data_IF_545866182022
#
_entry.id   IF_545866182022
#
_cell.length_a   1.000
_cell.length_b   1.000
_cell.length_c   1.000
_cell.angle_alpha   90.00
_cell.angle_beta   90.00
_cell.angle_gamma   90.00
#
_symmetry.space_group_name_H-M   'P 1'
#
loop_
_entity.id
_entity.type
_entity.pdbx_description
1 polymer ?
#
# COMPACT_ATOMS: atom_id res chain seq x y z
N UNK A 1 -42.21 -15.18 37.82
CA UNK A 1 -42.66 -15.51 36.33
C UNK A 1 -41.63 -15.46 35.45
N UNK A 2 -40.36 -16.12 35.29
CA UNK A 2 -39.21 -15.88 34.64
C UNK A 2 -39.67 -16.23 33.12
N UNK A 3 -39.72 -15.11 32.23
CA UNK A 3 -39.83 -15.05 31.16
C UNK A 3 -38.03 -15.84 29.94
N UNK A 4 -38.76 -17.35 29.88
CA UNK A 4 -37.45 -17.24 28.86
C UNK A 4 -37.78 -16.85 27.54
N UNK A 5 -36.76 -16.76 27.13
CA UNK A 5 -36.69 -16.53 25.42
C UNK A 5 -36.02 -17.70 24.96
N UNK A 6 -36.47 -18.59 23.98
CA UNK A 6 -35.42 -19.54 23.51
C UNK A 6 -35.31 -19.11 22.39
N UNK A 7 -33.91 -19.19 21.98
CA UNK A 7 -33.62 -19.06 20.59
C UNK A 7 -32.82 -20.13 19.90
N UNK A 8 -33.46 -20.91 18.69
CA UNK A 8 -32.69 -22.23 18.37
C UNK A 8 -31.64 -21.67 17.43
N UNK A 9 -30.83 -22.18 17.22
CA UNK A 9 -29.82 -22.12 16.05
C UNK A 9 -29.81 -23.54 15.39
N UNK A 10 -29.57 -23.63 14.31
CA UNK A 10 -29.38 -25.08 13.66
C UNK A 10 -28.58 -25.04 12.96
N UNK A 11 -27.35 -26.26 13.30
CA UNK A 11 -26.03 -26.62 12.26
C UNK A 11 -26.08 -27.88 12.47
N UNK A 12 -25.24 -28.24 10.83
CA UNK A 12 -25.01 -29.78 10.65
C UNK A 12 -23.70 -30.15 10.50
N UNK A 13 -23.02 -31.22 11.14
CA UNK A 13 -22.26 -32.00 11.78
C UNK A 13 -21.75 -33.32 10.91
N UNK A 14 -21.41 -33.15 9.92
CA UNK A 14 -21.07 -35.14 9.31
C UNK A 14 -19.21 -35.14 9.92
N UNK A 15 -19.43 -36.74 10.97
CA UNK A 15 -18.09 -37.74 11.69
C UNK A 15 -18.65 -39.00 10.74
N UNK A 16 -17.36 -39.38 10.53
CA UNK A 16 -16.74 -40.79 10.06
C UNK A 16 -15.49 -40.80 9.44
N UNK A 17 -14.68 -41.86 10.33
CA UNK A 17 -13.42 -42.13 10.86
C UNK A 17 -13.32 -43.22 9.75
N UNK A 18 -11.89 -43.28 9.05
CA UNK A 18 -11.00 -44.02 7.91
C UNK A 18 -10.91 -45.41 8.21
N UNK A 19 -11.27 -46.31 7.75
CA UNK A 19 -10.83 -46.95 6.36
C UNK A 19 -11.42 -48.19 6.04
N UNK A 20 -12.16 -48.15 4.83
CA UNK A 20 -12.69 -49.37 3.66
C UNK A 20 -13.15 -50.78 4.39
N UNK A 21 -13.65 -51.30 2.86
CA UNK A 21 -14.94 -50.58 1.28
C UNK A 21 -15.91 -51.20 1.18
N UNK A 22 -16.91 -50.28 0.53
CA UNK A 22 -18.09 -50.08 -0.04
C UNK A 22 -19.32 -50.56 0.91
N UNK A 23 -19.68 -49.46 1.28
CA UNK A 23 -21.45 -49.17 0.93
C UNK A 23 -21.99 -47.93 1.60
N UNK A 24 -22.67 -47.58 0.59
CA UNK A 24 -23.06 -46.23 0.65
C UNK A 24 -24.34 -46.11 1.86
N UNK A 25 -24.13 -46.12 2.75
CA UNK A 25 -25.57 -45.74 3.60
C UNK A 25 -25.59 -44.42 4.36
N UNK A 26 -26.30 -44.04 3.87
CA UNK A 26 -27.24 -42.29 3.96
C UNK A 26 -26.81 -41.98 5.36
N UNK A 27 -26.16 -41.49 6.04
CA UNK A 27 -25.52 -41.22 7.31
C UNK A 27 -26.00 -39.94 8.00
N UNK A 28 -28.04 -40.05 9.00
CA UNK A 28 -28.76 -38.87 8.75
C UNK A 28 -27.59 -38.18 9.78
N UNK A 29 -27.47 -37.17 9.32
CA UNK A 29 -27.15 -35.62 10.00
C UNK A 29 -27.69 -35.86 11.16
N UNK A 30 -27.05 -35.85 12.63
CA UNK A 30 -27.89 -35.27 13.68
C UNK A 30 -27.45 -34.16 14.00
N UNK A 31 -28.16 -33.07 14.36
CA UNK A 31 -27.78 -31.32 14.36
C UNK A 31 -27.10 -31.38 16.43
N UNK A 32 -26.16 -31.00 16.44
CA UNK A 32 -25.60 -31.19 17.39
C UNK A 32 -26.07 -29.58 17.74
N UNK A 33 -26.96 -29.41 18.81
CA UNK A 33 -27.08 -27.91 19.36
C UNK A 33 -26.32 -27.21 20.56
N UNK A 34 -25.55 -26.35 19.74
CA UNK A 34 -24.54 -25.36 21.01
C UNK A 34 -24.94 -24.66 21.67
N UNK A 35 -25.34 -25.09 22.73
CA UNK A 35 -26.35 -23.78 23.77
C UNK A 35 -25.38 -23.48 24.69
N UNK A 36 -24.90 -22.03 24.10
CA UNK A 36 -23.81 -21.18 24.71
C UNK A 36 -24.99 -20.57 25.47
N UNK A 37 -25.15 -21.01 26.76
CA UNK A 37 -25.80 -20.22 28.08
C UNK A 37 -24.67 -18.82 28.21
N UNK A 38 -25.29 -17.41 27.97
CA UNK A 38 -25.02 -16.67 27.97
C UNK A 38 -25.64 -16.70 29.74
N UNK A 39 -24.74 -16.36 30.70
CA UNK A 39 -24.83 -15.79 31.72
C UNK A 39 -25.81 -14.66 31.44
N UNK A 40 -26.99 -14.56 32.35
CA UNK A 40 -27.49 -13.33 32.96
C UNK A 40 -26.92 -12.81 33.47
N UNK A 41 -26.08 -11.58 33.68
CA UNK A 41 -25.10 -10.99 34.30
C UNK A 41 -26.12 -10.65 35.76
N UNK A 42 -25.72 -12.15 36.71
CA UNK A 42 -26.30 -11.49 37.69
C UNK A 42 -25.06 -11.15 38.72
N UNK A 43 -25.64 -9.90 38.68
CA UNK A 43 -25.09 -8.45 39.31
C UNK A 43 -25.41 -7.41 39.40
N UNK A 44 -25.20 -6.37 40.63
CA UNK A 44 -26.07 -5.12 40.02
C UNK A 44 -25.21 -4.25 38.78
N UNK A 45 -26.03 -4.62 37.79
CA UNK A 45 -25.60 -3.29 36.91
C UNK A 45 -25.36 -1.77 37.23
N UNK A 46 -26.14 -1.85 38.31
CA UNK A 46 -26.03 0.00 38.94
C UNK A 46 -24.39 0.69 38.94
N UNK A 47 -23.65 -0.03 39.35
CA UNK A 47 -22.08 0.23 39.20
C UNK A 47 -21.37 0.12 38.19
N UNK A 48 -21.95 -0.74 37.33
CA UNK A 48 -20.61 -0.79 35.90
C UNK A 48 -20.79 0.30 34.92
N UNK A 49 -19.45 0.81 34.80
CA UNK A 49 -18.83 1.71 34.02
C UNK A 49 -19.40 1.86 32.79
N UNK A 50 -20.12 2.34 31.91
CA UNK A 50 -19.92 2.05 30.62
C UNK A 50 -18.72 1.99 29.97
N UNK A 51 -18.51 0.56 29.26
CA UNK A 51 -16.85 0.28 28.57
C UNK A 51 -17.03 1.01 27.51
N UNK A 52 -16.34 2.15 27.20
CA UNK A 52 -16.14 3.04 25.95
C UNK A 52 -14.83 2.07 25.41
N UNK A 53 -15.14 2.04 23.90
CA UNK A 53 -13.93 1.48 23.01
C UNK A 53 -13.20 3.06 22.80
N UNK A 54 -11.51 2.75 23.32
CA UNK A 54 -11.14 3.69 23.25
C UNK A 54 -10.00 3.82 22.09
N UNK A 55 -10.20 4.40 21.37
CA UNK A 55 -9.58 4.46 19.85
C UNK A 55 -7.58 4.97 20.33
N UNK A 56 -7.62 5.53 21.26
CA UNK A 56 -6.53 5.80 21.82
C UNK A 56 -4.59 5.45 21.20
N UNK A 57 -4.82 3.85 21.25
CA UNK A 57 -4.04 3.04 20.01
C UNK A 57 -4.42 2.25 18.63
N UNK A 58 -5.26 3.49 18.54
CA UNK A 58 -5.64 2.81 16.72
C UNK A 58 -4.41 2.97 15.86
N UNK A 59 -4.18 1.60 15.11
CA UNK A 59 -2.78 1.96 14.57
C UNK A 59 -2.95 2.85 13.52
N UNK A 60 -1.45 3.92 13.35
CA UNK A 60 -1.75 5.05 12.09
C UNK A 60 -2.24 4.10 11.20
N UNK A 61 -1.68 3.24 10.57
CA UNK A 61 -1.97 2.63 9.13
C UNK A 61 -2.75 1.14 9.23
N UNK A 62 -3.79 0.99 8.68
CA UNK A 62 -4.51 -0.70 8.18
C UNK A 62 -4.55 -0.83 6.94
N UNK A 63 -4.98 -2.19 6.59
CA UNK A 63 -4.97 -2.74 5.35
C UNK A 63 -6.13 -3.71 5.61
N UNK A 64 -7.21 -3.56 4.52
CA UNK A 64 -8.47 -4.48 4.42
C UNK A 64 -8.25 -5.22 3.02
N UNK A 65 -8.33 -6.65 3.14
CA UNK A 65 -8.65 -7.58 2.43
C UNK A 65 -9.47 -7.05 1.31
N UNK A 66 -9.37 -7.50 -0.56
CA UNK A 66 -10.97 -7.34 -0.92
C UNK A 66 -11.04 -8.64 -1.78
N UNK A 67 -10.03 -9.40 -1.78
CA UNK A 67 -9.92 -10.90 -2.45
C UNK A 67 -11.73 -11.44 -2.14
N UNK A 68 -11.21 -12.78 -2.87
CA UNK A 68 -12.68 -13.83 -3.09
C UNK A 68 -12.25 -14.44 -1.70
N UNK A 69 -13.03 -15.59 -1.02
CA UNK A 69 -12.92 -16.47 -0.49
C UNK A 69 -11.65 -17.67 -1.19
N UNK A 70 -10.52 -17.82 -0.53
CA UNK A 70 -9.47 -19.14 -1.08
C UNK A 70 -8.61 -17.93 -1.89
N UNK A 71 -8.55 -17.01 -2.09
CA UNK A 71 -7.98 -16.13 -3.46
C UNK A 71 -6.80 -16.17 -3.77
N UNK A 72 -6.30 -16.86 -4.47
CA UNK A 72 -4.79 -17.18 -4.27
C UNK A 72 -3.49 -15.75 -4.53
N UNK A 73 -4.56 -14.53 -5.45
CA UNK A 73 -3.82 -13.37 -5.78
C UNK A 73 -3.97 -12.59 -4.32
N UNK A 74 -4.82 -12.75 -3.29
CA UNK A 74 -4.31 -11.73 -2.23
C UNK A 74 -4.62 -10.61 -2.76
N UNK A 75 -6.04 -10.00 -3.21
CA UNK A 75 -5.46 -7.69 -3.37
C UNK A 75 -6.04 -7.54 -1.31
N UNK A 76 -4.76 -6.07 -1.44
CA UNK A 76 -5.49 -5.68 -0.06
C UNK A 76 -5.47 -3.91 -0.58
N UNK A 77 -6.03 -3.56 0.03
CA UNK A 77 -6.27 -2.13 -0.18
C UNK A 77 -5.91 -1.29 1.35
N UNK A 78 -4.86 -0.45 1.36
CA UNK A 78 -3.78 0.45 2.53
C UNK A 78 -4.45 1.28 3.04
N UNK A 79 -4.37 1.43 4.05
CA UNK A 79 -5.30 3.34 4.83
C UNK A 79 -5.30 4.47 3.85
N UNK A 80 -3.88 4.47 2.65
CA UNK A 80 -3.46 5.57 1.78
C UNK A 80 -4.51 5.36 0.30
N UNK A 81 -5.57 4.63 0.34
CA UNK A 81 -6.82 4.14 -0.57
C UNK A 81 -5.72 3.38 -1.46
N UNK A 82 -4.46 2.65 -1.81
CA UNK A 82 -3.89 1.96 -2.53
C UNK A 82 -3.92 0.99 -2.98
N UNK A 83 -4.25 -0.11 -3.81
CA UNK A 83 -4.54 -1.20 -4.04
C UNK A 83 -3.00 -1.75 -3.71
N UNK A 84 -2.38 -2.57 -3.51
CA UNK A 84 -1.59 -3.35 -3.20
C UNK A 84 -1.32 -5.02 -3.71
N UNK A 85 -0.22 -5.48 -4.18
CA UNK A 85 -0.70 -6.48 -5.15
C UNK A 85 0.54 -7.39 -5.21
N UNK A 86 1.07 -8.65 -5.14
CA UNK A 86 1.81 -9.59 -5.29
C UNK A 86 3.23 -9.43 -3.90
N UNK A 87 2.42 -9.71 -2.84
CA UNK A 87 3.29 -9.63 -1.68
C UNK A 87 4.74 -10.36 -1.79
N UNK A 88 5.79 -9.87 -1.19
CA UNK A 88 7.42 -10.18 -1.83
C UNK A 88 7.63 -11.11 -0.81
N UNK A 89 6.87 -11.62 0.14
CA UNK A 89 7.02 -12.34 1.14
C UNK A 89 7.83 -12.28 2.08
N UNK A 90 8.33 -10.73 2.26
CA UNK A 90 9.33 -10.16 3.70
C UNK A 90 8.09 -9.86 4.64
N UNK A 91 8.29 -8.25 4.68
CA UNK A 91 7.62 -7.81 6.28
C UNK A 91 6.44 -7.07 5.97
N UNK A 92 5.76 -7.33 6.69
CA UNK A 92 4.05 -6.29 6.48
C UNK A 92 4.54 -4.80 5.79
N UNK A 93 3.82 -4.72 4.62
CA UNK A 93 3.60 -3.79 3.72
C UNK A 93 4.81 -4.12 2.52
N UNK A 94 5.68 -5.31 2.19
CA UNK A 94 5.81 -5.05 0.79
C UNK A 94 5.40 -5.80 -0.16
N UNK A 95 4.72 -4.90 -0.70
CA UNK A 95 3.97 -5.06 -2.21
C UNK A 95 5.14 -4.76 -3.25
N UNK A 96 4.98 -6.13 -4.77
CA UNK A 96 6.18 -5.56 -5.25
C UNK A 96 4.80 -4.47 -6.46
N UNK A 97 3.49 -4.19 -6.65
CA UNK A 97 2.53 -3.31 -6.89
C UNK A 97 2.04 -2.48 -6.09
N UNK A 98 1.68 -0.99 -6.17
CA UNK A 98 0.75 -0.06 -5.26
C UNK A 98 -0.13 0.91 -6.41
N UNK A 99 -0.87 0.62 -6.39
CA UNK A 99 -1.82 2.11 -7.11
C UNK A 99 -2.87 2.72 -6.68
N UNK A 100 -2.32 3.82 -6.66
CA UNK A 100 -3.07 4.83 -5.79
C UNK A 100 -4.11 5.45 -7.07
N UNK A 101 -5.56 6.48 -6.99
CA UNK A 101 -6.14 7.36 -7.74
C UNK A 101 -5.71 8.91 -6.63
N UNK A 102 -5.02 9.31 -7.15
CA UNK A 102 -5.25 10.80 -6.59
C UNK A 102 -5.24 11.98 -7.68
N UNK A 103 -5.59 13.05 -7.67
CA UNK A 103 -5.96 14.52 -7.83
C UNK A 103 -5.05 15.99 -8.01
N UNK A 104 -4.87 16.44 -9.09
CA UNK A 104 -4.00 17.00 -9.31
C UNK A 104 -4.80 18.48 -9.55
N UNK A 105 -4.92 19.31 -8.68
CA UNK A 105 -5.54 20.60 -8.52
C UNK A 105 -4.88 21.08 -7.34
N UNK A 106 -5.34 22.90 -7.41
CA UNK A 106 -4.79 23.74 -6.65
C UNK A 106 -5.05 23.52 -5.24
N UNK A 107 -6.19 23.24 -5.17
CA UNK A 107 -6.70 22.51 -3.72
C UNK A 107 -6.23 21.96 -3.18
N UNK A 108 -6.13 22.16 -1.51
CA UNK A 108 -5.45 21.73 -0.55
C UNK A 108 -6.38 20.15 0.17
N UNK A 109 -4.77 19.54 0.01
CA UNK A 109 -5.65 18.57 0.35
C UNK A 109 -6.18 18.06 1.92
N UNK A 110 -6.68 17.24 2.31
CA UNK A 110 -7.33 16.78 3.69
C UNK A 110 -7.07 15.06 4.12
N UNK A 111 -6.89 15.35 5.39
CA UNK A 111 -7.36 13.86 5.99
C UNK A 111 -8.11 12.82 4.96
N UNK A 112 -7.58 11.49 4.73
CA UNK A 112 -8.11 10.30 4.20
C UNK A 112 -8.76 10.02 5.07
N UNK A 113 -10.57 9.60 4.61
CA UNK A 113 -11.60 8.88 5.03
C UNK A 113 -11.62 7.42 4.57
N UNK A 114 -11.61 6.11 5.26
CA UNK A 114 -11.90 4.69 4.89
C UNK A 114 -12.42 4.52 5.46
N UNK A 115 -13.73 3.56 4.75
CA UNK A 115 -14.26 2.55 5.42
C UNK A 115 -14.78 1.59 4.54
N UNK A 116 -15.26 0.31 4.78
CA UNK A 116 -16.28 -0.85 4.05
C UNK A 116 -17.49 -0.39 4.08
N UNK A 117 -18.59 -0.65 2.65
CA UNK A 117 -19.34 -0.62 2.31
C UNK A 117 -20.32 -1.07 3.26
N UNK A 118 -19.98 -2.35 3.66
CA UNK A 118 -20.61 -3.58 5.01
C UNK A 118 -19.27 -4.08 5.34
N UNK A 119 -19.61 -4.35 7.11
CA UNK A 119 -18.75 -5.66 7.21
C UNK A 119 -18.52 -7.03 6.74
N UNK A 120 -19.72 -7.42 6.15
CA UNK A 120 -19.75 -8.54 5.31
C UNK A 120 -19.49 -8.31 4.02
N UNK A 121 -19.44 -7.11 3.21
CA UNK A 121 -18.76 -6.80 1.65
C UNK A 121 -17.61 -6.40 1.75
N UNK A 122 -16.29 -6.76 1.17
CA UNK A 122 -15.37 -6.07 0.98
C UNK A 122 -14.82 -5.14 -0.22
N UNK A 123 -16.03 -4.39 0.06
CA UNK A 123 -15.44 -3.22 -0.87
C UNK A 123 -15.39 -2.11 0.14
N UNK A 124 -14.14 -1.30 -0.33
CA UNK A 124 -13.35 -0.60 0.40
C UNK A 124 -13.64 0.81 -0.27
N UNK A 125 -14.28 1.71 0.62
CA UNK A 125 -14.73 2.88 0.11
C UNK A 125 -13.72 4.18 0.67
N UNK A 126 -12.88 4.24 0.26
CA UNK A 126 -11.53 5.76 0.06
C UNK A 126 -12.04 7.06 -0.35
N UNK A 127 -12.60 8.23 0.29
CA UNK A 127 -12.78 9.77 0.36
C UNK A 127 -11.64 10.42 0.74
N UNK A 128 -11.13 11.26 -0.09
CA UNK A 128 -10.18 12.55 0.07
C UNK A 128 -10.87 14.10 -0.78
N UNK A 129 -10.97 14.58 0.43
CA UNK A 129 -10.89 16.34 -0.29
C UNK A 129 -10.13 17.46 -0.81
N UNK A 130 -10.35 18.12 -1.92
CA UNK A 130 -8.68 19.03 -2.59
C UNK A 130 -9.97 20.10 -2.71
N UNK A 131 -9.60 21.42 -1.38
CA UNK A 131 -10.52 22.23 -1.84
C UNK A 131 -11.95 21.79 -1.72
N UNK A 132 -12.63 22.32 -2.51
CA UNK A 132 -14.01 21.61 -3.05
C UNK A 132 -14.00 20.13 -3.81
N UNK A 133 -13.01 19.97 -4.55
CA UNK A 133 -13.27 18.67 -4.94
C UNK A 133 -13.12 17.11 -4.37
N UNK A 134 -14.04 16.44 -4.45
CA UNK A 134 -13.99 15.18 -3.47
C UNK A 134 -14.01 14.28 -4.42
N UNK A 135 -12.65 13.24 -4.22
CA UNK A 135 -12.25 11.84 -4.94
C UNK A 135 -12.59 10.94 -3.98
N UNK A 136 -13.54 9.94 -4.54
CA UNK A 136 -14.04 8.70 -3.88
C UNK A 136 -12.93 7.37 -4.84
N UNK A 137 -13.27 6.87 -4.02
CA UNK A 137 -12.76 5.25 -4.75
C UNK A 137 -13.24 4.50 -4.00
N UNK A 138 -14.01 3.37 -5.02
CA UNK A 138 -14.82 2.10 -4.63
C UNK A 138 -13.41 0.94 -4.90
N UNK A 139 -12.94 0.32 -4.31
CA UNK A 139 -12.26 -1.13 -4.75
C UNK A 139 -12.81 -2.36 -4.27
N UNK A 140 -13.08 -3.26 -5.29
CA UNK A 140 -13.17 -4.31 -4.92
C UNK A 140 -12.80 -5.66 -5.82
N UNK A 141 -12.95 -6.75 -5.52
CA UNK A 141 -12.63 -8.21 -6.28
C UNK A 141 -14.05 -8.71 -7.36
N UNK A 142 -13.86 -8.29 -8.71
CA UNK A 142 -14.76 -9.08 -9.56
C UNK A 142 -15.05 -10.41 -8.71
N UNK A 143 -16.60 -10.79 -8.50
CA UNK A 143 -17.16 -11.71 -8.10
C UNK A 143 -16.61 -13.02 -8.92
N UNK A 144 -16.65 -14.05 -8.69
CA UNK A 144 -16.31 -15.05 -9.54
C UNK A 144 -17.43 -16.09 -10.39
N UNK A 145 -16.86 -16.13 -12.03
CA UNK A 145 -18.34 -17.43 -13.03
C UNK A 145 -18.76 -18.51 -12.72
N UNK A 146 -17.27 -19.11 -12.14
CA UNK A 146 -17.29 -20.18 -10.98
C UNK A 146 -17.14 -20.77 -10.15
N UNK A 147 -17.64 -21.61 -9.15
CA UNK A 147 -17.37 -22.06 -7.96
C UNK A 147 -15.93 -22.63 -7.08
N UNK A 148 -15.81 -23.34 -8.71
CA UNK A 148 -14.10 -23.93 -8.11
C UNK A 148 -12.58 -22.85 -8.63
N UNK A 149 -12.14 -22.37 -7.53
CA UNK A 149 -10.96 -21.42 -7.34
C UNK A 149 -9.87 -21.97 -8.72
N UNK A 150 -9.51 -22.70 -9.01
CA UNK A 150 -8.94 -23.11 -10.07
C UNK A 150 -8.89 -22.77 -11.45
N UNK A 151 -10.08 -22.25 -11.56
CA UNK A 151 -11.22 -21.43 -12.68
C UNK A 151 -10.98 -20.69 -13.01
N UNK A 152 -11.53 -20.04 -11.67
CA UNK A 152 -11.90 -18.45 -11.66
C UNK A 152 -10.79 -17.90 -11.62
N UNK A 153 -9.68 -18.04 -10.38
CA UNK A 153 -8.55 -17.51 -10.23
C UNK A 153 -7.86 -16.92 -11.49
N UNK A 154 -7.95 -17.79 -13.03
CA UNK A 154 -7.01 -17.49 -13.86
C UNK A 154 -7.80 -16.04 -14.95
N UNK A 155 -8.97 -15.86 -14.15
CA UNK A 155 -9.92 -14.88 -14.88
C UNK A 155 -9.92 -13.48 -13.90
N UNK A 156 -9.25 -13.59 -12.42
CA UNK A 156 -9.49 -12.81 -11.79
C UNK A 156 -8.95 -11.07 -11.98
N UNK A 157 -10.43 -10.65 -11.95
CA UNK A 157 -9.95 -8.91 -12.19
C UNK A 157 -10.15 -7.68 -10.86
N UNK A 158 -9.40 -7.36 -10.09
CA UNK A 158 -9.90 -5.95 -9.61
C UNK A 158 -10.60 -4.86 -9.98
N UNK A 159 -11.36 -4.35 -9.52
CA UNK A 159 -11.93 -3.53 -9.94
C UNK A 159 -11.52 -2.10 -9.10
N UNK A 160 -10.99 -0.95 -10.01
CA UNK A 160 -10.80 0.85 -9.02
C UNK A 160 -11.93 1.35 -9.36
N UNK A 161 -12.75 2.07 -8.99
CA UNK A 161 -14.21 3.02 -9.37
C UNK A 161 -13.65 4.32 -9.20
N UNK A 162 -13.22 4.95 -9.69
CA UNK A 162 -12.84 6.75 -9.00
C UNK A 162 -13.75 7.18 -9.86
N UNK A 163 -14.49 8.45 -8.82
CA UNK A 163 -15.51 9.15 -8.66
C UNK A 163 -14.84 10.52 -8.40
N UNK A 164 -14.54 11.57 -9.27
CA UNK A 164 -14.49 12.67 -8.69
C UNK A 164 -15.59 13.92 -8.69
N UNK A 165 -15.61 14.86 -7.70
CA UNK A 165 -17.47 15.34 -7.51
C UNK A 165 -17.10 16.76 -7.15
N UNK A 166 -17.46 17.95 -8.21
CA UNK A 166 -17.58 19.53 -7.30
C UNK A 166 -18.50 19.28 -6.14
N UNK A 167 -18.21 19.54 -4.84
CA UNK A 167 -18.93 19.96 -3.86
C UNK A 167 -19.41 20.98 -3.49
N UNK A 168 -18.76 21.66 -4.00
CA UNK A 168 -18.64 23.41 -3.28
C UNK A 168 -19.59 24.49 -4.28
N UNK A 169 -19.38 25.53 -4.21
CA UNK A 169 -20.14 26.14 -5.19
C UNK A 169 -19.26 27.30 -5.94
N UNK A 170 -17.94 27.01 -6.51
CA UNK A 170 -17.59 27.45 -7.47
C UNK A 170 -17.24 26.53 -8.32
N UNK A 171 -16.71 26.84 -9.82
CA UNK A 171 -15.69 25.62 -10.28
C UNK A 171 -14.61 25.84 -9.89
N UNK A 172 -13.98 24.37 -9.43
CA UNK A 172 -12.78 24.33 -9.45
C UNK A 172 -12.14 23.30 -10.40
N UNK A 173 -10.55 23.71 -10.97
CA UNK A 173 -9.86 22.91 -12.00
C UNK A 173 -9.51 21.51 -11.14
N UNK A 174 -9.47 20.85 -11.91
CA UNK A 174 -8.90 19.54 -11.41
C UNK A 174 -8.27 18.45 -12.62
N UNK A 175 -7.33 17.38 -12.71
CA UNK A 175 -7.85 16.37 -13.04
C UNK A 175 -7.21 14.97 -12.28
N UNK A 176 -8.08 13.48 -12.55
CA UNK A 176 -7.48 12.18 -11.88
C UNK A 176 -5.95 11.91 -12.59
N UNK A 177 -5.30 11.84 -11.76
CA UNK A 177 -4.03 10.61 -11.75
C UNK A 177 -3.98 9.40 -11.27
N UNK A 178 -3.60 8.21 -12.31
CA UNK A 178 -3.44 7.08 -11.56
C UNK A 178 -2.22 6.79 -11.33
N UNK A 179 -1.77 6.35 -10.17
CA UNK A 179 -0.10 6.46 -10.33
C UNK A 179 0.01 5.27 -9.88
N UNK A 180 0.70 4.26 -10.82
CA UNK A 180 0.86 2.76 -10.63
C UNK A 180 2.31 2.67 -10.32
N UNK A 181 2.81 1.88 -9.63
CA UNK A 181 4.07 1.49 -8.76
C UNK A 181 4.46 0.12 -9.24
N UNK A 182 5.44 -0.35 -9.85
CA UNK A 182 5.74 -1.63 -9.94
C UNK A 182 6.96 -1.99 -10.01
N UNK A 183 7.53 -3.02 -9.51
CA UNK A 183 9.04 -3.38 -9.41
C UNK A 183 9.31 -4.27 -11.11
N UNK A 184 8.12 -4.55 -12.16
CA UNK A 184 8.24 -4.64 -12.99
C UNK A 184 7.93 -3.81 -14.33
N UNK A 185 8.89 -3.05 -15.32
CA UNK A 185 8.43 -2.21 -16.50
C UNK A 185 7.36 -2.35 -17.15
N UNK A 186 6.78 -1.41 -17.28
CA UNK A 186 5.37 -1.61 -17.52
C UNK A 186 5.38 -0.42 -18.84
N UNK A 187 4.50 -1.24 -19.58
CA UNK A 187 3.99 -0.32 -21.27
C UNK A 187 2.84 0.50 -21.63
N UNK A 188 2.62 1.21 -21.41
CA UNK A 188 1.26 2.25 -21.80
C UNK A 188 0.91 1.77 -23.37
N UNK A 189 -0.14 0.77 -23.89
CA UNK A 189 -0.75 1.10 -25.00
C UNK A 189 -1.08 1.98 -26.21
N UNK A 190 -1.42 2.68 -27.11
CA UNK A 190 -1.18 3.57 -28.28
C UNK A 190 -2.56 3.83 -27.72
N UNK A 191 -3.81 2.22 -27.66
CA UNK A 191 -4.98 3.27 -27.32
C UNK A 191 -5.67 4.15 -26.37
N UNK A 192 -4.14 4.30 -25.39
CA UNK A 192 -4.22 5.01 -24.01
C UNK A 192 -5.65 4.30 -22.86
N UNK A 193 -6.07 2.84 -23.44
CA UNK A 193 -6.88 2.34 -22.53
C UNK A 193 -5.77 1.57 -21.85
N UNK A 194 -4.71 0.34 -22.17
CA UNK A 194 -3.89 -0.56 -21.71
C UNK A 194 -2.96 -0.02 -21.22
N UNK A 195 -2.27 -0.96 -20.38
CA UNK A 195 -1.31 -0.70 -19.42
C UNK A 195 -0.50 -2.05 -19.55
N UNK A 196 0.57 -2.69 -20.11
CA UNK A 196 0.83 -4.06 -20.00
C UNK A 196 2.36 -4.00 -19.28
N UNK A 197 2.56 -5.61 -18.86
CA UNK A 197 3.88 -6.18 -18.57
C UNK A 197 4.90 -5.70 -19.76
N UNK A 198 6.17 -5.41 -19.84
CA UNK A 198 7.05 -4.60 -21.25
C UNK A 198 7.65 -6.43 -21.27
N UNK A 199 8.16 -7.25 -20.72
CA UNK A 199 8.44 -8.61 -20.71
C UNK A 199 7.44 -9.46 -20.99
N UNK A 200 5.96 -9.59 -21.02
CA UNK A 200 5.20 -10.84 -20.79
C UNK A 200 4.14 -10.43 -21.62
N UNK A 201 4.38 -9.12 -22.19
CA UNK A 201 2.74 -9.01 -22.94
C UNK A 201 1.63 -8.65 -22.29
N UNK A 202 1.57 -9.25 -21.09
CA UNK A 202 0.42 -9.55 -20.50
C UNK A 202 -0.35 -8.13 -19.87
N UNK A 203 -1.48 -7.92 -20.31
CA UNK A 203 -2.06 -7.06 -19.82
C UNK A 203 -2.21 -6.87 -18.01
N UNK A 204 -2.05 -5.74 -17.52
CA UNK A 204 -1.07 -5.39 -16.17
C UNK A 204 -2.90 -4.72 -16.02
N UNK A 205 -3.39 -3.61 -16.40
CA UNK A 205 -5.06 -3.09 -16.61
C UNK A 205 -5.42 -2.36 -17.63
N UNK A 206 -6.59 -2.35 -17.76
CA UNK A 206 -7.27 -1.23 -18.54
C UNK A 206 -8.18 -0.40 -18.23
N UNK A 207 -8.76 0.75 -18.23
CA UNK A 207 -9.48 2.17 -18.08
C UNK A 207 -10.29 2.03 -18.76
N UNK A 208 -11.42 2.61 -18.36
CA UNK A 208 -12.30 3.51 -19.05
C UNK A 208 -12.79 4.93 -18.27
N UNK A 209 -12.86 6.10 -18.58
CA UNK A 209 -12.39 6.66 -19.96
C UNK A 209 -10.85 6.19 -20.00
N UNK A 210 -10.61 6.63 -21.36
CA UNK A 210 -8.72 6.88 -21.64
C UNK A 210 -8.13 7.28 -21.39
N UNK A 211 -7.42 7.59 -21.18
CA UNK A 211 -6.46 8.94 -20.22
C UNK A 211 -6.06 9.79 -21.57
N UNK A 212 -5.56 11.07 -21.12
CA UNK A 212 -5.12 11.75 -22.35
C UNK A 212 -3.59 11.77 -22.53
N UNK A 213 -3.06 11.75 -21.39
CA UNK A 213 -1.67 11.80 -21.53
C UNK A 213 -0.78 10.66 -20.18
N UNK A 214 0.46 10.76 -19.97
CA UNK A 214 0.94 9.56 -19.10
C UNK A 214 2.76 10.26 -19.16
N UNK A 215 2.89 9.54 -17.81
CA UNK A 215 4.60 10.32 -17.62
C UNK A 215 4.95 8.86 -16.89
N UNK A 216 6.31 8.71 -16.63
CA UNK A 216 7.30 9.05 -17.44
C UNK A 216 7.26 8.65 -19.22
N UNK A 217 7.52 9.65 -20.48
CA UNK A 217 6.77 9.14 -21.61
C UNK A 217 8.10 8.00 -21.71
N UNK A 218 7.69 6.79 -22.68
CA UNK A 218 8.50 5.51 -22.89
C UNK A 218 9.86 6.30 -23.80
N UNK A 219 10.79 6.16 -23.60
CA UNK A 219 11.84 6.33 -23.96
C UNK A 219 11.73 6.07 -25.65
N UNK A 220 12.36 6.86 -26.97
CA UNK A 220 12.15 5.98 -27.88
C UNK A 220 13.69 5.02 -28.28
N UNK A 221 14.51 5.76 -27.19
CA UNK A 221 15.67 5.17 -27.20
C UNK A 221 15.87 4.07 -26.03
N UNK A 222 15.20 4.20 -25.14
CA UNK A 222 15.37 2.68 -23.75
C UNK A 222 15.99 3.45 -23.24
N UNK A 223 16.07 4.85 -22.94
CA UNK A 223 16.94 5.65 -21.74
C UNK A 223 15.96 5.27 -20.43
N UNK A 224 16.52 4.37 -19.16
CA UNK A 224 15.35 4.70 -18.18
C UNK A 224 15.46 6.13 -17.62
N UNK A 225 14.81 6.47 -16.69
CA UNK A 225 14.43 7.93 -15.62
C UNK A 225 16.15 7.72 -15.10
N UNK A 226 16.69 8.79 -14.75
CA UNK A 226 17.58 9.00 -14.09
C UNK A 226 16.94 8.70 -12.59
N UNK A 227 17.06 7.80 -12.06
CA UNK A 227 16.92 6.89 -10.76
C UNK A 227 17.90 6.31 -9.57
N UNK A 228 17.83 6.37 -8.49
CA UNK A 228 18.86 5.64 -7.68
C UNK A 228 18.05 4.33 -7.66
N UNK A 229 18.69 3.59 -8.03
CA UNK A 229 18.05 1.37 -8.26
C UNK A 229 19.47 1.09 -6.78
N UNK A 230 18.63 0.58 -5.74
CA UNK A 230 19.36 -0.15 -5.07
C UNK A 230 19.64 -1.72 -5.12
N UNK A 231 21.19 -1.94 -5.43
CA UNK A 231 21.53 -2.83 -5.58
C UNK A 231 20.88 -4.30 -5.06
N UNK A 232 20.14 -4.05 -3.51
CA UNK A 232 19.57 -5.05 -3.27
C UNK A 232 18.36 -4.47 -2.04
N UNK A 233 17.30 -4.53 -2.58
CA UNK A 233 16.10 -4.05 -2.39
C UNK A 233 16.11 -3.91 -0.34
N UNK A 234 16.30 -2.93 0.18
CA UNK A 234 16.70 -2.40 1.72
C UNK A 234 15.39 -3.27 2.46
N UNK A 235 15.24 -3.82 3.44
CA UNK A 235 14.23 -3.84 4.33
C UNK A 235 13.89 -2.39 4.74
N UNK A 236 12.38 -1.92 5.52
CA UNK A 236 12.46 -1.05 5.76
C UNK A 236 11.51 -1.36 7.49
N UNK A 237 11.96 -0.02 8.07
CA UNK A 237 11.51 0.04 9.49
C UNK A 237 10.43 1.53 9.50
N UNK A 238 9.36 1.39 9.90
CA UNK A 238 8.58 2.81 9.65
C UNK A 238 8.29 2.73 11.17
N UNK A 239 8.46 4.45 11.63
CA UNK A 239 8.17 4.65 13.04
C UNK A 239 9.55 4.30 13.47
N UNK A 240 10.27 3.71 13.79
CA UNK A 240 12.07 3.69 14.04
C UNK A 240 12.07 4.69 14.71
N UNK A 241 12.24 5.68 14.07
CA UNK A 241 12.96 7.11 14.76
C UNK A 241 12.47 8.06 15.49
N UNK A 242 12.77 8.63 16.05
CA UNK A 242 11.86 9.16 17.18
C UNK A 242 12.50 11.02 17.08
N UNK A 243 12.56 11.72 15.99
CA UNK A 243 13.43 12.50 15.81
C UNK A 243 12.74 13.90 17.18
N UNK A 244 14.19 14.23 17.79
CA UNK A 244 13.75 15.22 18.68
C UNK A 244 13.94 16.88 18.30
N UNK A 245 13.81 17.46 16.89
CA UNK A 245 13.84 18.64 16.38
C UNK A 245 13.11 18.51 15.32
N UNK A 246 13.13 19.49 14.75
CA UNK A 246 12.10 19.42 14.04
C UNK A 246 12.97 19.27 12.47
N UNK A 247 12.35 18.52 11.42
CA UNK A 247 12.78 17.75 10.47
C UNK A 247 11.60 17.25 9.18
N UNK A 248 12.17 16.98 8.13
CA UNK A 248 10.97 16.24 7.43
C UNK A 248 10.55 14.86 8.26
N UNK A 249 9.36 14.89 7.88
CA UNK A 249 8.70 13.30 8.52
C UNK A 249 9.42 11.76 8.12
N UNK A 250 10.00 12.14 6.93
CA UNK A 250 10.63 11.21 6.43
C UNK A 250 11.67 10.55 7.53
N UNK A 251 12.55 11.23 8.25
CA UNK A 251 13.42 10.67 9.27
C UNK A 251 12.60 10.35 10.57
N UNK A 252 11.18 10.06 10.36
CA UNK A 252 10.90 9.21 11.23
C UNK A 252 11.17 7.55 10.65
N UNK A 253 11.20 6.97 9.92
CA UNK A 253 11.62 5.92 8.85
C UNK A 253 12.87 5.53 8.70
N UNK A 254 13.37 4.82 8.21
CA UNK A 254 14.71 4.21 7.75
C UNK A 254 14.89 2.74 7.01
N UNK A 255 15.68 2.57 5.97
CA UNK A 255 15.73 1.82 5.48
C UNK A 255 17.38 1.10 6.07
N UNK A 256 16.98 0.05 6.13
CA UNK A 256 17.81 -0.90 6.67
C UNK A 256 18.38 -2.23 6.34
N UNK A 257 20.39 -2.25 5.81
CA UNK A 257 20.31 -3.41 6.03
C UNK A 257 20.63 -4.16 7.15
N UNK A 258 20.03 -5.71 7.13
CA UNK A 258 20.11 -6.23 8.13
C UNK A 258 21.80 -7.35 7.88
N UNK A 259 22.71 -7.06 8.93
CA UNK A 259 23.73 -7.27 8.55
C UNK A 259 24.29 -7.64 7.21
N UNK A 260 24.06 -6.41 6.67
CA UNK A 260 24.77 -6.21 5.38
C UNK A 260 24.88 -4.48 4.79
N UNK A 261 25.39 -3.83 3.63
CA UNK A 261 25.34 -2.96 3.12
C UNK A 261 24.21 -2.26 2.62
N UNK A 262 23.83 -1.11 3.00
CA UNK A 262 22.98 -0.31 1.48
C UNK A 262 23.84 -0.19 0.62
N UNK A 263 23.53 -0.13 -1.20
CA UNK A 263 24.30 -0.17 -2.02
C UNK A 263 23.29 0.20 -3.27
N UNK A 264 23.37 1.91 -3.56
CA UNK A 264 22.78 2.13 -4.25
C UNK A 264 23.52 2.83 -5.73
N UNK A 265 22.75 2.43 -7.18
CA UNK A 265 23.73 3.19 -8.37
C UNK A 265 22.91 4.16 -9.12
N UNK A 266 23.52 5.74 -9.70
CA UNK A 266 22.60 6.23 -10.23
C UNK A 266 23.12 6.67 -11.26
N UNK A 267 22.68 6.39 -12.45
CA UNK A 267 22.77 6.93 -13.61
C UNK A 267 23.76 8.41 -13.99
N UNK A 268 24.84 8.39 -14.39
CA UNK A 268 26.02 9.66 -14.15
C UNK A 268 26.09 9.91 -15.75
N UNK A 269 26.23 11.29 -15.74
CA UNK A 269 27.04 11.71 -16.83
C UNK A 269 28.59 11.91 -16.98
N UNK A 270 29.55 11.73 -17.85
CA UNK A 270 30.18 11.52 -18.16
C UNK A 270 31.10 12.76 -17.07
N UNK A 271 31.91 13.28 -16.85
CA UNK A 271 32.71 14.30 -16.08
C UNK A 271 31.53 15.54 -15.63
N UNK A 272 30.37 14.93 -15.36
CA UNK A 272 29.72 15.81 -14.16
C UNK A 272 29.57 15.45 -12.70
N UNK A 273 29.67 16.85 -12.11
CA UNK A 273 29.87 16.67 -11.06
C UNK A 273 28.51 16.37 -10.50
N UNK A 274 28.47 15.70 -9.15
CA UNK A 274 26.78 15.64 -8.46
C UNK A 274 27.25 16.23 -6.57
N UNK A 275 26.46 16.29 -6.25
CA UNK A 275 26.03 16.61 -4.70
C UNK A 275 25.40 15.01 -3.75
N UNK A 276 25.73 14.33 -3.35
CA UNK A 276 25.26 13.33 -2.61
C UNK A 276 25.07 13.61 -1.60
N UNK A 277 23.77 13.37 -0.60
CA UNK A 277 23.29 13.63 0.31
C UNK A 277 22.59 11.92 0.92
N UNK A 278 23.00 11.84 2.43
CA UNK A 278 23.09 11.04 2.98
C UNK A 278 22.49 11.54 4.28
N UNK A 279 20.87 11.09 4.31
CA UNK A 279 20.24 11.13 5.92
C UNK A 279 20.38 10.11 6.70
N UNK A 280 20.64 10.53 7.60
CA UNK A 280 20.68 9.56 8.79
C UNK A 280 20.15 9.71 10.21
N UNK A 281 19.65 9.25 10.84
CA UNK A 281 19.32 9.23 12.31
C UNK A 281 19.80 7.84 13.01
N UNK A 282 20.26 7.99 14.22
CA UNK A 282 19.86 6.58 15.33
C UNK A 282 19.08 6.96 16.48
N UNK A 283 18.10 5.78 16.86
CA UNK A 283 17.07 5.88 17.60
C UNK A 283 17.14 4.80 18.43
N UNK A 284 17.62 3.64 18.04
CA UNK A 284 17.63 2.18 18.84
C UNK A 284 19.04 2.76 19.82
N UNK A 285 19.79 2.74 19.79
CA UNK A 285 21.10 2.45 20.80
C UNK A 285 21.18 4.16 21.49
N UNK A 286 21.49 3.91 22.80
CA UNK A 286 22.29 5.03 23.47
C UNK A 286 23.54 5.57 23.92
N UNK A 287 24.13 4.23 23.20
CA UNK A 287 25.88 4.27 23.81
C UNK A 287 26.55 4.47 21.97
N UNK A 288 27.57 5.40 22.56
CA UNK A 288 27.90 5.51 21.20
C UNK A 288 28.77 3.89 20.62
N UNK A 289 29.60 3.73 19.72
CA UNK A 289 30.32 2.92 19.27
C UNK A 289 29.73 1.58 18.60
N UNK A 290 27.94 1.48 19.17
CA UNK A 290 26.96 0.73 18.61
C UNK A 290 27.45 0.07 17.12
N UNK A 291 26.98 1.29 16.80
CA UNK A 291 26.62 1.11 15.00
C UNK A 291 27.73 2.24 14.50
N UNK A 292 28.54 2.35 14.36
CA UNK A 292 29.35 3.43 13.79
C UNK A 292 29.37 2.88 12.18
N UNK A 293 29.55 3.68 11.29
CA UNK A 293 28.55 3.48 9.65
C UNK A 293 29.92 3.85 9.04
N UNK A 294 30.14 3.75 7.88
CA UNK A 294 31.15 3.64 6.68
C UNK A 294 30.25 4.32 5.20
N UNK A 295 29.98 5.20 5.23
CA UNK A 295 29.74 6.05 3.80
C UNK A 295 30.46 6.05 2.87
N UNK A 296 29.83 5.32 1.79
CA UNK A 296 30.77 5.41 0.71
C UNK A 296 30.39 5.93 -1.08
N UNK A 297 31.03 6.12 -1.52
CA UNK A 297 31.16 6.44 -3.01
C UNK A 297 31.85 6.19 -3.80
N UNK A 298 31.56 5.79 -5.43
CA UNK A 298 32.68 4.79 -6.15
C UNK A 298 33.63 3.85 -5.06
N UNK A 299 33.08 3.13 -4.62
CA UNK A 299 33.66 2.29 -3.83
C UNK A 299 34.39 2.76 -2.43
N UNK A 300 35.02 4.33 -2.14
CA UNK A 300 35.63 4.81 -1.26
C UNK A 300 35.27 5.46 -0.84
N UNK A 301 35.43 4.96 1.02
CA UNK A 301 34.95 5.49 1.81
C UNK A 301 35.65 7.06 2.41
N UNK A 302 34.00 7.52 2.09
CA UNK A 302 34.01 9.38 1.99
C UNK A 302 34.10 10.19 3.33
N UNK A 303 32.94 9.15 4.33
CA UNK A 303 32.76 9.64 6.01
C UNK A 303 32.97 8.12 6.67
N UNK A 304 33.36 8.19 7.92
CA UNK A 304 33.11 7.19 8.74
C UNK A 304 32.31 8.05 10.04
N UNK A 305 31.46 7.58 10.99
CA UNK A 305 30.28 8.25 11.36
C UNK A 305 30.01 7.19 12.57
N UNK A 306 29.81 8.14 13.61
CA UNK A 306 29.10 7.40 14.38
C UNK A 306 27.80 8.39 15.12
N UNK A 307 26.78 7.86 14.62
CA UNK A 307 25.37 9.42 14.81
C UNK A 307 25.76 9.42 15.83
N UNK A 308 25.65 8.43 17.39
CA UNK A 308 25.44 8.71 18.77
C UNK A 308 26.78 9.47 19.20
N UNK A 309 28.05 8.92 19.32
CA UNK A 309 29.28 9.98 19.63
C UNK A 309 29.39 11.32 19.09
N UNK A 310 28.94 11.38 18.11
CA UNK A 310 28.73 12.82 17.23
C UNK A 310 27.55 13.74 17.18
N UNK A 311 26.58 13.47 17.44
CA UNK A 311 25.36 13.69 17.47
C UNK A 311 24.43 13.32 18.40
N UNK A 312 24.30 12.31 19.10
CA UNK A 312 23.65 11.94 20.09
C UNK A 312 22.22 10.91 19.58
N UNK A 313 21.67 10.53 20.11
CA UNK A 313 20.31 9.60 20.33
C UNK A 313 19.44 10.87 19.66
N UNK A 314 18.49 10.30 18.86
CA UNK A 314 17.03 10.78 18.12
C UNK A 314 17.53 12.25 17.40
N UNK A 315 18.67 12.74 17.16
CA UNK A 315 19.02 13.94 16.16
C UNK A 315 19.36 13.31 14.88
N UNK A 316 18.51 13.89 13.67
CA UNK A 316 18.44 13.55 12.61
C UNK A 316 19.49 14.66 11.84
N UNK A 317 20.30 13.84 11.05
CA UNK A 317 21.23 14.57 10.07
C UNK A 317 21.40 14.63 8.93
N UNK A 318 21.63 15.22 7.94
CA UNK A 318 22.18 15.10 7.03
C UNK A 318 23.58 15.72 6.17
N UNK A 319 24.57 14.44 5.65
CA UNK A 319 25.89 14.60 5.28
C UNK A 319 26.01 14.50 4.00
N UNK A 320 26.47 15.56 3.18
CA UNK A 320 27.09 15.88 2.18
C UNK A 320 28.21 15.65 1.36
N UNK A 321 28.03 15.02 0.00
CA UNK A 321 29.94 14.68 -1.02
C UNK A 321 29.80 15.04 -1.87
N UNK A 322 30.42 15.99 -2.55
CA UNK A 322 30.99 15.99 -3.67
C UNK A 322 31.30 14.54 -4.49
N UNK A 323 30.54 14.03 -5.53
CA UNK A 323 30.59 12.94 -6.24
C UNK A 323 30.88 13.42 -7.50
N UNK A 324 31.74 12.05 -8.81
CA UNK A 324 31.36 11.97 -9.89
C UNK A 324 31.68 10.47 -10.30
N UNK A 325 31.24 10.58 -11.17
CA UNK A 325 31.40 8.88 -11.75
C UNK A 325 33.04 8.96 -12.29
N UNK A 326 33.93 8.18 -11.29
CA UNK A 326 35.53 8.09 -11.47
C UNK A 326 35.61 7.46 -12.15
N UNK A 327 35.16 6.04 -12.51
CA UNK A 327 35.65 5.05 -13.19
C UNK A 327 34.98 5.30 -14.53
N UNK A 328 34.35 5.77 -15.00
CA UNK A 328 33.81 6.28 -16.57
C UNK A 328 32.73 4.84 -16.71
N UNK A 329 31.80 4.65 -15.93
CA UNK A 329 30.72 3.32 -16.15
C UNK A 329 29.95 3.76 -16.43
N UNK A 330 29.78 5.15 -16.37
CA UNK A 330 27.96 5.81 -16.53
C UNK A 330 27.46 5.37 -15.05
N UNK A 331 27.91 4.95 -14.19
CA UNK A 331 27.02 4.94 -12.90
C UNK A 331 27.45 5.77 -11.60
N UNK A 332 26.93 6.40 -10.68
CA UNK A 332 27.74 7.10 -9.56
C UNK A 332 27.15 6.05 -8.56
N UNK A 333 28.05 5.01 -7.75
CA UNK A 333 28.02 4.12 -6.53
C UNK A 333 27.83 4.51 -5.48
N UNK A 334 27.01 4.63 -4.70
CA UNK A 334 27.12 5.16 -3.20
C UNK A 334 26.36 3.99 -2.22
N UNK A 335 26.84 4.04 -1.49
CA UNK A 335 26.62 2.96 -0.23
C UNK A 335 26.89 3.18 1.23
N UNK A 336 26.18 2.43 2.22
CA UNK A 336 26.24 2.93 3.69
C UNK A 336 26.65 0.91 4.01
N UNK A 337 27.95 0.90 4.63
CA UNK A 337 28.56 -0.18 4.89
C UNK A 337 28.82 0.22 6.65
N UNK A 338 28.85 -0.87 7.69
CA UNK A 338 29.04 -1.31 9.14
C UNK A 338 30.46 -0.70 9.05
N UNK A 339 30.82 0.08 10.19
CA UNK A 339 32.21 0.53 10.24
C UNK A 339 32.88 -1.13 10.72
N UNK A 340 34.32 -0.90 10.22
CA UNK A 340 35.10 -2.28 11.22
C UNK A 340 34.94 -2.55 12.08
N UNK A 341 34.98 -1.91 13.19
CA UNK A 341 34.44 -1.87 14.37
C UNK A 341 33.30 -1.97 15.18
N UNK A 342 32.22 -2.00 14.37
CA UNK A 342 30.41 -2.32 14.72
C UNK A 342 30.21 -3.19 15.19
N UNK A 343 29.82 -3.14 16.41
CA UNK A 343 29.18 -4.48 17.23
C UNK A 343 27.75 -4.84 16.93
N UNK A 344 27.40 -3.87 16.25
CA UNK A 344 25.95 -3.97 15.38
C UNK A 344 26.33 -3.61 13.78
N UNK A 345 26.76 -4.67 12.90
CA UNK A 345 26.53 -4.84 11.83
C UNK A 345 25.21 -4.56 10.76
N UNK A 346 24.28 -4.34 11.48
CA UNK A 346 23.27 -3.14 10.98
C UNK A 346 23.73 -2.19 10.20
N UNK A 347 23.02 -1.81 8.48
CA UNK A 347 23.16 -0.60 8.08
C UNK A 347 22.21 0.15 8.31
N UNK A 348 21.98 1.67 8.24
CA UNK A 348 20.85 2.72 8.82
C UNK A 348 21.11 3.89 7.75
N UNK A 349 19.78 4.26 7.15
CA UNK A 349 19.45 4.94 6.05
C UNK A 349 18.37 5.53 5.87
N UNK A 350 17.82 6.77 6.26
CA UNK A 350 16.44 7.65 6.28
C UNK A 350 16.11 7.96 4.94
N UNK A 351 17.31 8.57 3.94
CA UNK A 351 17.15 9.01 2.33
C UNK A 351 18.38 9.17 1.79
N UNK A 352 18.57 8.90 0.66
CA UNK A 352 19.63 9.48 0.05
C UNK A 352 19.25 10.15 -1.29
N UNK A 353 20.12 11.12 -1.11
CA UNK A 353 19.47 12.35 -2.65
C UNK A 353 20.51 13.20 -3.23
N UNK A 354 20.20 12.52 -4.35
CA UNK A 354 21.44 13.11 -5.47
C UNK A 354 21.08 14.64 -6.16
N UNK A 355 21.94 15.50 -5.94
CA UNK A 355 21.77 17.00 -6.85
C UNK A 355 22.62 17.08 -7.67
N UNK A 356 22.19 18.07 -8.90
CA UNK A 356 23.56 18.78 -9.51
C UNK A 356 24.56 19.81 -8.50
N UNK A 357 25.96 19.74 -8.58
CA UNK A 357 26.83 20.14 -7.48
C UNK A 357 26.74 21.48 -7.66
N UNK A 358 26.83 22.19 -8.83
CA UNK A 358 26.66 23.48 -8.44
C UNK A 358 25.36 24.30 -8.12
N UNK A 359 24.45 23.57 -8.26
CA UNK A 359 23.38 24.19 -7.55
C UNK A 359 22.60 23.33 -6.15
N UNK A 360 23.62 22.61 -5.70
CA UNK A 360 23.37 21.70 -4.61
C UNK A 360 22.48 22.73 -2.83
N UNK A 361 21.41 22.49 -2.82
CA UNK A 361 20.80 22.49 -1.88
C UNK A 361 21.47 22.35 -0.29
N UNK A 362 21.07 23.52 0.51
CA UNK A 362 22.40 22.97 2.33
C UNK A 362 21.69 21.90 2.96
N UNK A 363 22.54 21.11 3.82
CA UNK A 363 21.96 19.67 3.91
C UNK A 363 21.12 20.83 5.30
N UNK A 364 20.68 21.64 5.58
CA UNK A 364 19.73 22.07 6.56
C UNK A 364 18.34 21.96 5.92
N UNK A 365 18.83 22.65 4.70
CA UNK A 365 17.34 22.69 3.97
C UNK A 365 17.12 21.11 3.30
N UNK A 366 17.83 19.96 2.91
CA UNK A 366 17.45 18.99 2.65
C UNK A 366 16.63 18.01 4.10
N UNK A 367 17.30 18.99 5.12
CA UNK A 367 16.90 18.07 6.09
C UNK A 367 15.30 18.56 7.13
N UNK A 368 14.75 19.28 6.50
CA UNK A 368 13.89 20.27 6.23
C UNK A 368 12.50 19.93 5.74
N UNK A 369 13.19 19.01 4.32
CA UNK A 369 12.36 18.71 3.23
C UNK A 369 12.04 20.04 2.37
N UNK A 370 12.84 20.80 2.34
CA UNK A 370 12.41 21.93 1.72
C UNK A 370 13.11 22.05 0.12
N UNK A 371 13.90 20.79 -0.04
CA UNK A 371 14.92 20.61 -1.05
C UNK A 371 14.67 20.18 -2.53
N UNK A 372 13.42 18.72 -2.40
CA UNK A 372 13.19 17.73 -3.11
C UNK A 372 12.91 18.23 -4.61
N UNK A 373 12.48 19.47 -4.54
CA UNK A 373 12.29 20.12 -6.06
C UNK A 373 13.33 20.46 -6.72
N UNK A 374 14.77 20.29 -6.42
CA UNK A 374 16.19 20.50 -6.54
C UNK A 374 16.73 19.11 -6.97
N UNK A 375 15.80 18.10 -6.29
CA UNK A 375 16.68 16.71 -6.12
C UNK A 375 16.93 16.13 -7.71
N UNK A 376 17.92 15.90 -8.39
CA UNK A 376 17.92 15.05 -9.46
C UNK A 376 16.93 13.43 -9.24
N UNK A 377 17.45 13.10 -7.97
CA UNK A 377 16.93 11.78 -7.55
C UNK A 377 17.19 11.37 -6.12
N UNK A 378 16.14 10.81 -6.31
CA UNK A 378 16.03 10.47 -3.94
C UNK A 378 15.80 8.71 -3.73
N UNK A 379 15.92 8.05 -2.92
CA UNK A 379 16.04 7.21 -2.48
C UNK A 379 15.44 7.21 -0.74
N UNK A 380 14.05 7.41 -0.54
CA UNK A 380 13.58 7.07 0.74
C UNK A 380 12.96 5.84 0.95
N UNK A 381 12.09 5.25 2.18
CA UNK A 381 11.54 4.04 2.34
C UNK A 381 10.43 4.08 1.45
N UNK A 382 10.04 5.00 0.75
CA UNK A 382 8.61 5.28 0.04
C UNK A 382 9.45 5.31 -1.20
N UNK A 383 10.87 5.39 -1.60
CA UNK A 383 11.37 5.40 -3.12
C UNK A 383 11.76 4.00 -3.57
N UNK A 384 11.07 2.62 -3.04
CA UNK A 384 10.40 1.61 -4.10
C UNK A 384 9.75 1.91 -5.00
N UNK A 385 9.08 3.01 -5.00
CA UNK A 385 8.43 3.40 -6.27
C UNK A 385 9.04 4.74 -6.66
N UNK A 386 10.11 5.14 -7.25
CA UNK A 386 10.75 6.41 -8.29
C UNK A 386 10.39 6.37 -9.61
N UNK A 387 9.22 6.00 -10.45
CA UNK A 387 8.82 6.51 -11.17
C UNK A 387 7.47 5.97 -11.23
N UNK A 388 6.48 6.43 -10.87
CA UNK A 388 5.59 5.62 -10.70
C UNK A 388 4.84 5.75 -12.43
N UNK A 389 4.52 4.94 -13.12
CA UNK A 389 3.45 5.28 -14.15
C UNK A 389 2.21 5.97 -14.21
N UNK A 390 1.92 7.49 -14.18
CA UNK A 390 1.34 8.63 -14.32
C UNK A 390 0.20 8.24 -14.96
N UNK A 391 -0.76 7.46 -15.28
CA UNK A 391 -1.82 8.03 -16.38
C UNK A 391 -2.61 9.32 -15.66
N UNK A 392 -2.59 10.18 -16.73
CA UNK A 392 -3.50 11.33 -16.08
C UNK A 392 -4.37 11.61 -16.95
N UNK A 393 -5.77 11.42 -16.56
CA UNK A 393 -7.43 12.14 -17.41
C UNK A 393 -7.77 13.58 -18.01
N UNK A 394 -8.51 13.65 -18.50
CA UNK A 394 -8.95 15.00 -18.95
C UNK A 394 -9.12 15.73 -17.87
N UNK A 395 -8.24 17.34 -17.63
CA UNK A 395 -7.99 18.23 -16.91
C UNK A 395 -9.32 19.16 -17.25
N UNK A 396 -10.26 19.20 -16.81
CA UNK A 396 -11.33 20.44 -16.70
C UNK A 396 -11.44 21.09 -15.69
N UNK A 397 -12.49 22.23 -15.57
CA UNK A 397 -13.19 23.28 -14.59
C UNK A 397 -14.44 22.13 -14.39
N UNK A 398 -14.57 22.03 -13.44
CA UNK A 398 -15.72 21.06 -12.78
C UNK A 398 -16.67 22.52 -12.09
N UNK A 399 -17.79 22.24 -12.61
CA UNK A 399 -19.46 23.25 -12.36
C UNK A 399 -19.38 22.43 -11.16
N UNK A 400 -20.27 23.41 -9.61
CA UNK A 400 -20.59 22.63 -8.41
C UNK A 400 -21.59 21.47 -8.85
N UNK A 401 -21.64 20.47 -8.40
CA UNK A 401 -22.25 19.09 -8.62
C UNK A 401 -21.80 18.33 -9.88
N UNK A 402 -21.03 19.12 -10.55
CA UNK A 402 -20.36 18.04 -11.82
C UNK A 402 -19.80 16.86 -11.60
N UNK A 403 -19.82 15.82 -12.34
CA UNK A 403 -18.79 14.30 -11.67
C UNK A 403 -17.89 14.17 -13.14
N UNK A 404 -16.91 13.46 -12.87
CA UNK A 404 -16.00 12.31 -13.88
C UNK A 404 -16.06 11.41 -13.02
N UNK A 405 -16.07 10.36 -14.01
CA UNK A 405 -15.12 8.75 -13.24
C UNK A 405 -14.83 7.94 -14.56
N UNK A 406 -13.72 7.21 -13.67
CA UNK A 406 -12.84 6.70 -13.90
C UNK A 406 -13.03 5.05 -13.52
N UNK A 407 -13.50 3.54 -14.34
CA UNK A 407 -12.94 2.64 -13.87
C UNK A 407 -12.18 2.20 -14.58
N UNK A 408 -11.25 1.47 -13.55
CA UNK A 408 -9.78 0.79 -14.11
C UNK A 408 -10.55 -1.21 -13.49
N UNK A 409 -10.26 -1.92 -14.42
CA UNK A 409 -10.13 -3.27 -13.92
C UNK A 409 -8.10 -3.29 -14.41
N UNK A 410 -8.13 -4.78 -12.96
CA UNK A 410 -6.50 -4.74 -12.58
C UNK A 410 -6.74 -6.37 -13.26
N UNK A 411 -5.99 -7.19 -13.96
CA UNK A 411 -6.05 -7.98 -14.19
C UNK A 411 -5.41 -9.47 -13.70
N UNK A 412 -5.63 -9.48 -12.43
CA UNK A 412 -4.54 -10.49 -11.58
C UNK A 412 -4.39 -11.84 -12.18
N UNK A 413 -5.53 -12.25 -12.75
CA UNK A 413 -5.37 -14.11 -13.16
C UNK A 413 -4.49 -13.84 -14.91
N UNK A 414 -4.08 -14.95 -15.31
CA UNK A 414 -3.27 -15.20 -16.48
C UNK A 414 -4.04 -15.28 -17.57
N UNK A 415 -5.45 -15.74 -17.46
CA UNK A 415 -6.34 -15.11 -18.84
C UNK A 415 -6.99 -14.19 -18.46
N UNK A 416 -7.42 -13.28 -17.14
CA UNK A 416 -7.92 -12.37 -17.56
C UNK A 416 -7.59 -11.03 -18.44
N UNK A 417 -8.56 -10.34 -19.49
CA UNK A 417 -8.54 -10.01 -20.51
C UNK A 417 -10.24 -8.78 -20.97
N UNK A 418 -11.03 -8.99 -20.00
CA UNK A 418 -12.35 -8.64 -20.27
C UNK A 418 -12.04 -7.08 -20.64
N UNK A 419 -12.89 -6.16 -21.31
CA UNK A 419 -13.08 -4.76 -21.27
C UNK A 419 -13.36 -4.11 -19.99
N UNK A 420 -13.27 -3.35 -19.66
CA UNK A 420 -13.82 -2.31 -18.72
C UNK A 420 -14.50 -0.98 -19.25
N UNK A 421 -15.73 -0.70 -18.98
CA UNK A 421 -16.50 0.66 -19.30
C UNK A 421 -16.65 1.08 -18.01
N UNK A 422 -17.31 2.29 -17.75
CA UNK A 422 -17.74 3.24 -16.85
C UNK A 422 -18.97 3.19 -16.52
N UNK A 423 -19.64 2.39 -17.64
CA UNK A 423 -21.21 2.16 -17.82
C UNK A 423 -21.46 1.37 -17.21
N UNK A 424 -20.72 0.29 -17.30
CA UNK A 424 -20.59 -1.02 -16.70
C UNK A 424 -20.19 -1.14 -14.76
N UNK A 425 -19.42 -0.28 -14.12
CA UNK A 425 -18.80 0.22 -13.56
C UNK A 425 -20.13 -0.72 -11.97
N UNK A 426 -21.72 0.39 -12.15
CA UNK A 426 -22.60 -0.15 -11.53
C UNK A 426 -23.38 -1.54 -10.83
N UNK A 427 -23.23 -1.99 -12.32
CA UNK A 427 -23.66 -3.13 -12.48
C UNK A 427 -22.71 -4.29 -11.86
N UNK A 428 -21.38 -3.69 -11.86
CA UNK A 428 -20.03 -4.63 -11.44
C UNK A 428 -20.18 -4.71 -10.18
N UNK A 429 -20.32 -3.39 -9.26
CA UNK A 429 -20.14 -3.23 -7.83
C UNK A 429 -21.42 -3.97 -7.16
N UNK A 430 -22.67 -3.90 -7.89
CA UNK A 430 -24.10 -4.65 -7.78
C UNK A 430 -23.60 -6.17 -7.71
N UNK A 431 -23.45 -6.59 -8.60
CA UNK A 431 -22.85 -8.30 -8.48
C UNK A 431 -22.13 -8.61 -7.39
N UNK A 432 -21.08 -7.89 -7.43
CA UNK A 432 -20.25 -7.93 -6.18
C UNK A 432 -21.01 -7.90 -4.71
N UNK A 433 -21.78 -6.67 -4.40
CA UNK A 433 -22.66 -6.67 -3.47
C UNK A 433 -23.76 -8.12 -3.12
N UNK A 434 -24.00 -8.51 -4.22
CA UNK A 434 -25.10 -9.63 -4.42
C UNK A 434 -24.02 -11.27 -4.25
N UNK A 435 -23.11 -11.20 -5.00
CA UNK A 435 -22.07 -12.27 -4.44
C UNK A 435 -21.84 -12.52 -2.70
N UNK A 436 -21.75 -11.54 -1.70
CA UNK A 436 -20.85 -11.52 -1.22
C UNK A 436 -22.19 -11.53 0.32
N UNK A 437 -23.25 -11.21 -0.23
CA UNK A 437 -24.83 -11.47 0.55
C UNK A 437 -25.11 -12.34 0.24
N UNK A 438 -25.63 -13.71 -0.73
CA UNK A 438 -26.25 -14.38 -1.24
C UNK A 438 -25.41 -15.38 -1.52
N UNK A 439 -24.63 -15.37 -1.93
CA UNK A 439 -23.98 -16.87 -2.72
C UNK A 439 -22.30 -17.38 -1.73
N UNK A 440 -21.86 -16.24 -1.45
CA UNK A 440 -20.96 -16.52 -0.57
C UNK A 440 -21.16 -17.13 1.14
N UNK A 441 -20.63 -18.59 0.88
CA UNK A 441 -21.35 -19.19 2.25
C UNK A 441 -20.39 -19.26 3.38
N UNK A 442 -20.54 -18.24 3.37
CA UNK A 442 -19.76 -17.36 5.10
C UNK A 442 -20.46 -18.12 6.30
N UNK A 443 -20.25 -18.05 7.33
CA UNK A 443 -20.82 -18.36 8.51
C UNK A 443 -21.01 -17.42 9.71
N UNK A 444 -22.04 -16.12 8.89
CA UNK A 444 -22.45 -15.36 9.66
C UNK A 444 -23.53 -15.52 10.15
N UNK A 445 -23.92 -15.14 11.37
CA UNK A 445 -25.13 -15.36 12.30
C UNK A 445 -25.27 -16.31 12.92
N UNK A 446 -24.02 -17.38 12.82
CA UNK A 446 -23.59 -18.02 14.06
C UNK A 446 -22.94 -17.35 15.57
N UNK A 447 -22.65 -16.39 15.81
CA UNK A 447 -22.34 -15.48 16.63
C UNK A 447 -22.99 -14.38 16.57
N UNK A 448 -24.14 -13.78 17.63
CA UNK A 448 -24.75 -12.63 17.48
C UNK A 448 -24.41 -12.01 19.04
N UNK A 449 -23.95 -11.01 18.63
CA UNK A 449 -23.59 -9.95 19.68
C UNK A 449 -24.76 -8.71 19.36
N UNK A 450 -25.24 -8.64 20.80
CA UNK A 450 -26.13 -6.76 21.14
C UNK A 450 -25.46 -5.62 19.84
N UNK A 451 -24.48 -5.43 20.46
CA UNK A 451 -23.76 -4.23 19.96
C UNK A 451 -23.63 -4.36 18.43
N UNK A 452 -24.15 -3.74 17.80
CA UNK A 452 -23.47 -3.58 16.60
C UNK A 452 -22.57 -3.17 15.99
N UNK A 453 -21.43 -2.38 16.41
CA UNK A 453 -20.41 -2.27 15.88
C UNK A 453 -19.84 -3.72 16.24
N UNK A 454 -19.37 -3.86 17.70
CA UNK A 454 -18.68 -5.67 17.67
C UNK A 454 -19.26 -6.46 16.96
N UNK A 455 -20.46 -6.80 16.50
CA UNK A 455 -21.03 -7.38 14.80
C UNK A 455 -20.88 -7.19 13.85
N UNK A 456 -19.96 -5.65 14.04
CA UNK A 456 -19.64 -5.28 12.25
C UNK A 456 -17.78 -5.95 12.60
N UNK A 457 -17.48 -5.63 13.62
CA UNK A 457 -15.95 -6.48 13.89
C UNK A 457 -15.53 -8.02 13.59
N UNK A 458 -17.40 -8.48 14.37
CA UNK A 458 -17.18 -10.19 14.00
C UNK A 458 -17.07 -10.55 12.79
N UNK A 459 -18.44 -9.59 11.84
CA UNK A 459 -18.45 -10.33 10.74
C UNK A 459 -17.60 -10.22 9.50
N UNK A 460 -16.32 -9.00 9.77
CA UNK A 460 -15.53 -8.26 9.28
C UNK A 460 -14.54 -9.60 9.07
N UNK A 461 -14.21 -9.96 10.61
CA UNK A 461 -13.10 -11.10 11.05
C UNK A 461 -13.41 -12.25 10.26
N UNK A 462 -14.62 -13.31 10.27
CA UNK A 462 -15.24 -14.08 9.21
C UNK A 462 -14.74 -14.03 8.08
N UNK A 463 -15.26 -12.44 7.59
CA UNK A 463 -14.81 -12.98 6.11
C UNK A 463 -13.30 -12.73 5.91
N UNK A 464 -12.71 -12.14 6.60
CA UNK A 464 -11.34 -11.84 6.48
C UNK A 464 -10.69 -13.24 7.03
N UNK A 465 -11.45 -14.28 7.51
CA UNK A 465 -10.33 -15.96 7.75
C UNK A 465 -10.56 -16.49 6.45
N UNK A 466 -11.84 -16.21 5.77
CA UNK A 466 -12.35 -17.11 4.45
C UNK A 466 -11.29 -16.95 2.72
N UNK A 467 -10.94 -15.10 3.39
CA UNK A 467 -10.45 -14.86 2.36
C UNK A 467 -8.69 -14.86 2.84
N UNK A 468 -8.36 -15.56 3.84
CA UNK A 468 -7.06 -15.61 4.04
C UNK A 468 -5.92 -16.98 3.34
#
# INVERSE_FOLDING_TARGET
MSSQRLVRIVGVVIAGLIACPTSILAGNSVETLLEVKAFELRGPRENLEEQKLDFRYSPQRWQACIGLPDDPHKSIVGSDGGLYYNYGGGRFHDFNVRVTADLETAGSESDIKQQLLNPRVPVVITERQYGDLVLRQRAWARPPEDRKVELWSKERIDYLWVELENQGSKPQRGRIVLKIDSGRLLRVGEDMQRVRYAAQERAFCMVSPKFVSYAPKQSEAGEPARQILPGRLPAVNRNWAKPRTECDERFRDILVGYNRPLTFTFPAQARRKYRVAFGLIESWYEDANKRPLDLRIEGRSVRQVDLIAEYGRHQPVVLTFEAEDENGDGLLEMAVHAGANAGDKNTILTALWVFDAEDAPSSQQILMGQADSRALAIYEVNSRIENPLRLHFAEKDFEPGEKEQVLIGFYRGQEAGESVSVEAAREELDRAIRYWNEEADLPFDRIKVPDPAVQGLLDSCIRNIYQA
#
